data_IF_364697013670
#
_entry.id   IF_364697013670
#
_cell.length_a   1.000
_cell.length_b   1.000
_cell.length_c   1.000
_cell.angle_alpha   90.00
_cell.angle_beta   90.00
_cell.angle_gamma   90.00
#
_symmetry.space_group_name_H-M   'P 1'
#
loop_
_entity.id
_entity.type
_entity.pdbx_description
1 polymer ?
#
# COMPACT_ATOMS: atom_id res chain seq x y z
N UNK A 1 27.89 -21.04 -27.18
CA UNK A 1 26.79 -21.16 -27.86
C UNK A 1 26.66 -20.45 -26.97
N UNK A 2 26.59 -19.19 -26.22
CA UNK A 2 25.57 -18.85 -24.84
C UNK A 2 23.91 -18.22 -24.97
N UNK A 3 23.55 -18.82 -24.20
CA UNK A 3 21.83 -18.93 -24.35
C UNK A 3 21.27 -17.90 -23.83
N UNK A 4 21.22 -16.74 -24.57
CA UNK A 4 20.50 -15.74 -24.10
C UNK A 4 19.30 -16.04 -23.09
N UNK A 5 19.47 -16.10 -22.14
CA UNK A 5 18.53 -16.23 -21.02
C UNK A 5 17.01 -14.57 -21.16
N UNK A 6 16.32 -15.02 -21.84
CA UNK A 6 15.23 -13.57 -21.79
C UNK A 6 14.73 -13.01 -20.34
N UNK A 7 15.06 -11.93 -20.33
CA UNK A 7 14.57 -11.36 -19.26
C UNK A 7 13.26 -11.48 -18.85
N UNK A 8 12.67 -12.46 -17.79
CA UNK A 8 11.41 -12.28 -17.84
C UNK A 8 10.46 -10.73 -17.94
N UNK A 9 9.42 -10.93 -18.61
CA UNK A 9 8.76 -10.24 -19.12
C UNK A 9 7.86 -9.31 -18.15
N UNK A 10 7.92 -8.18 -17.37
CA UNK A 10 6.76 -7.29 -16.94
C UNK A 10 5.18 -8.19 -17.08
N UNK A 11 4.41 -8.17 -16.39
CA UNK A 11 3.13 -8.61 -16.21
C UNK A 11 2.25 -7.45 -16.49
N UNK A 12 1.68 -7.53 -17.62
CA UNK A 12 0.57 -6.71 -18.36
C UNK A 12 -0.60 -6.50 -17.02
N UNK A 13 -0.80 -4.91 -17.13
CA UNK A 13 -2.36 -4.88 -16.11
C UNK A 13 -3.35 -5.37 -16.88
N UNK A 14 -4.40 -6.38 -15.75
CA UNK A 14 -5.55 -6.50 -16.60
C UNK A 14 -6.91 -5.72 -16.85
N UNK A 15 -7.04 -6.38 -18.24
CA UNK A 15 -8.05 -5.26 -18.95
C UNK A 15 -9.84 -4.66 -18.48
N UNK A 16 -9.64 -5.55 -16.99
CA UNK A 16 -11.15 -4.90 -16.06
C UNK A 16 -10.26 -4.31 -15.35
N UNK A 17 -9.13 -3.55 -15.01
CA UNK A 17 -9.18 -2.35 -14.54
C UNK A 17 -9.21 -1.46 -14.99
N UNK A 18 -9.82 -0.27 -14.27
CA UNK A 18 -9.69 1.35 -14.98
C UNK A 18 -8.45 1.61 -15.04
N UNK A 19 -8.18 2.95 -16.60
CA UNK A 19 -6.61 3.57 -16.54
C UNK A 19 -6.13 3.98 -15.53
N UNK A 20 -6.89 4.41 -14.49
CA UNK A 20 -5.79 4.58 -13.35
C UNK A 20 -5.17 3.99 -12.28
N UNK A 21 -6.04 2.76 -12.19
CA UNK A 21 -5.78 1.39 -11.51
C UNK A 21 -4.61 0.76 -12.60
N UNK A 22 -4.58 0.39 -13.87
CA UNK A 22 -4.16 -0.22 -14.77
C UNK A 22 -2.47 0.96 -14.32
N UNK A 23 -2.62 2.08 -14.43
CA UNK A 23 -1.41 3.17 -14.11
C UNK A 23 -0.68 2.98 -13.09
N UNK A 24 -1.81 2.57 -12.30
CA UNK A 24 -0.81 2.16 -10.38
C UNK A 24 -0.07 0.57 -10.91
N UNK A 25 -1.29 -0.14 -11.51
CA UNK A 25 -0.60 -1.68 -11.71
C UNK A 25 0.58 -1.19 -12.49
N UNK A 26 1.38 -0.54 -13.50
CA UNK A 26 2.49 -0.65 -14.04
C UNK A 26 3.57 0.00 -13.18
N UNK A 27 2.98 1.17 -12.34
CA UNK A 27 4.02 2.17 -11.28
C UNK A 27 4.49 1.18 -10.56
N UNK A 28 4.13 -0.37 -10.48
CA UNK A 28 4.54 -0.96 -9.33
C UNK A 28 5.54 -2.07 -9.85
N UNK A 29 4.89 -2.84 -10.79
CA UNK A 29 5.20 -3.19 -11.59
C UNK A 29 6.85 -3.04 -12.43
N UNK A 30 7.15 -1.91 -12.91
CA UNK A 30 7.99 -1.34 -13.50
C UNK A 30 9.04 -1.10 -12.19
N UNK A 31 8.72 -0.80 -11.00
CA UNK A 31 9.55 -0.11 -10.08
C UNK A 31 10.22 -1.77 -9.24
N UNK A 32 9.69 -2.88 -9.46
CA UNK A 32 10.47 -4.17 -9.00
C UNK A 32 11.11 -4.82 -10.45
N UNK A 33 12.08 -5.86 -9.49
CA UNK A 33 11.83 -7.01 -10.49
C UNK A 33 10.81 -7.85 -11.57
N UNK A 34 10.94 -8.23 -12.85
CA UNK A 34 10.17 -8.72 -13.75
C UNK A 34 9.26 -9.93 -12.94
N UNK A 35 10.37 -10.69 -12.02
CA UNK A 35 10.09 -12.05 -11.33
C UNK A 35 9.08 -11.72 -9.99
N UNK A 36 9.07 -10.09 -10.18
CA UNK A 36 8.59 -10.25 -8.29
C UNK A 36 7.05 -10.69 -8.11
N UNK A 37 6.33 -10.62 -8.97
CA UNK A 37 5.04 -10.96 -8.79
C UNK A 37 4.70 -12.17 -9.36
N UNK A 38 4.42 -13.32 -8.99
CA UNK A 38 3.85 -14.56 -9.59
C UNK A 38 2.51 -14.47 -9.71
N UNK A 39 1.88 -15.23 -10.95
CA UNK A 39 0.94 -15.15 -11.88
C UNK A 39 -0.46 -15.15 -10.52
N UNK A 40 -0.42 -16.22 -9.52
CA UNK A 40 -1.35 -16.40 -8.43
C UNK A 40 -1.29 -14.94 -7.41
N UNK A 41 -0.88 -13.97 -7.47
CA UNK A 41 -0.78 -12.85 -7.02
C UNK A 41 -1.00 -11.35 -7.29
N UNK A 42 -1.92 -11.65 -8.57
CA UNK A 42 -2.57 -10.71 -9.55
C UNK A 42 -3.46 -10.09 -9.37
N UNK A 43 -4.48 -10.99 -8.96
CA UNK A 43 -6.23 -10.40 -8.29
C UNK A 43 -6.17 -9.72 -7.06
N UNK A 44 -4.93 -10.08 -6.15
CA UNK A 44 -4.26 -9.52 -4.96
C UNK A 44 -3.57 -7.88 -5.39
N UNK A 45 -2.63 -8.19 -6.12
CA UNK A 45 -2.55 -6.52 -6.80
C UNK A 45 -3.54 -5.81 -7.51
N UNK A 46 -4.32 -6.24 -8.29
CA UNK A 46 -5.37 -5.66 -8.85
C UNK A 46 -6.37 -4.95 -7.92
N UNK A 47 -6.28 -6.09 -6.65
CA UNK A 47 -6.99 -5.33 -5.31
C UNK A 47 -6.86 -4.68 -4.98
N UNK A 48 -5.20 -4.31 -5.07
CA UNK A 48 -4.50 -3.30 -4.14
C UNK A 48 -4.71 -1.91 -5.72
N UNK A 49 -4.56 -1.75 -6.52
CA UNK A 49 -4.36 -0.91 -7.54
C UNK A 49 -5.67 -0.15 -7.30
N UNK A 50 -6.96 -0.97 -7.32
CA UNK A 50 -8.41 -0.63 -7.04
C UNK A 50 -8.66 0.41 -5.53
N UNK A 51 -8.02 -0.27 -4.46
CA UNK A 51 -8.41 0.33 -3.08
C UNK A 51 -7.05 1.55 -3.31
N UNK A 52 -6.22 1.89 -4.06
CA UNK A 52 -5.60 2.77 -4.10
C UNK A 52 -6.17 3.87 -4.94
N UNK A 53 -6.83 3.77 -6.03
CA UNK A 53 -8.10 4.77 -6.88
C UNK A 53 -8.98 5.11 -5.66
N UNK A 54 -9.53 3.91 -5.33
CA UNK A 54 -10.81 4.50 -4.24
C UNK A 54 -10.27 5.29 -2.99
N UNK A 55 -9.29 5.11 -2.65
CA UNK A 55 -8.64 5.77 -1.37
C UNK A 55 -8.43 7.31 -2.22
N UNK A 56 -7.61 7.65 -3.34
CA UNK A 56 -7.86 8.81 -3.91
C UNK A 56 -9.09 9.54 -4.05
N UNK A 57 -9.98 8.60 -4.45
CA UNK A 57 -11.62 9.34 -4.60
C UNK A 57 -11.85 9.76 -3.38
N UNK A 58 -11.97 9.28 -2.37
CA UNK A 58 -12.30 9.55 -1.45
C UNK A 58 -11.73 10.62 -0.02
N UNK A 59 -10.21 10.90 -1.01
CA UNK A 59 -9.60 11.97 -0.39
C UNK A 59 -9.71 13.31 -1.09
N UNK A 60 -10.42 12.89 -2.39
CA UNK A 60 -10.53 14.51 -3.63
C UNK A 60 -12.07 14.37 -2.72
N UNK A 61 -13.32 13.57 -2.18
CA UNK A 61 -14.49 13.87 -1.44
C UNK A 61 -13.85 15.02 -0.06
N UNK A 62 -13.03 14.38 0.49
CA UNK A 62 -12.78 15.10 1.72
C UNK A 62 -12.46 16.30 1.36
N UNK A 63 -11.68 16.49 0.82
CA UNK A 63 -10.77 18.12 0.47
C UNK A 63 -11.72 18.80 0.16
N UNK A 64 -12.74 18.63 -1.00
CA UNK A 64 -14.00 19.12 -1.37
C UNK A 64 -14.88 19.90 -0.37
N UNK A 65 -14.67 18.56 1.09
CA UNK A 65 -15.94 19.03 1.76
C UNK A 65 -15.49 20.10 3.03
N UNK A 66 -16.59 21.27 3.45
CA UNK A 66 -16.42 22.71 3.17
C UNK A 66 -16.98 22.18 4.90
N UNK A 67 -16.01 22.87 5.91
CA UNK A 67 -17.00 23.02 7.34
C UNK A 67 -17.99 23.89 7.56
N UNK A 68 -18.25 24.79 6.60
CA UNK A 68 -20.09 25.24 6.24
C UNK A 68 -21.04 24.04 6.01
N UNK A 69 -20.75 22.96 5.87
CA UNK A 69 -21.95 22.09 5.40
C UNK A 69 -21.83 21.23 6.74
N UNK A 70 -21.14 21.79 7.84
CA UNK A 70 -21.55 21.12 9.36
C UNK A 70 -22.53 21.25 9.75
N UNK A 71 -22.96 22.61 9.51
CA UNK A 71 -24.08 23.34 10.12
C UNK A 71 -25.58 23.19 9.09
N UNK A 72 -25.37 22.26 8.47
CA UNK A 72 -26.21 22.23 7.25
C UNK A 72 -26.69 20.76 8.15
N UNK A 73 -28.04 20.17 8.17
CA UNK A 73 -28.79 19.14 8.54
C UNK A 73 -28.13 17.69 8.26
N UNK A 74 -27.59 16.80 8.78
CA UNK A 74 -27.09 15.26 8.16
C UNK A 74 -25.78 15.66 7.90
N UNK A 75 -25.14 16.72 7.31
CA UNK A 75 -23.73 17.35 7.62
C UNK A 75 -22.83 16.62 7.76
N UNK A 76 -22.44 16.56 9.40
CA UNK A 76 -21.53 15.68 10.17
C UNK A 76 -21.66 14.31 9.81
N UNK A 77 -23.27 13.75 9.52
CA UNK A 77 -23.30 12.43 9.42
C UNK A 77 -22.99 11.94 7.88
N UNK A 78 -22.88 12.94 7.19
CA UNK A 78 -22.01 12.69 5.63
C UNK A 78 -20.63 12.77 5.68
N UNK A 79 -19.96 13.56 6.25
CA UNK A 79 -18.49 13.71 7.00
C UNK A 79 -18.27 12.23 7.51
N UNK A 80 -18.91 11.72 8.63
CA UNK A 80 -18.72 10.76 9.32
C UNK A 80 -18.49 9.15 8.05
N UNK A 81 -19.41 9.26 7.60
CA UNK A 81 -19.80 8.14 6.36
C UNK A 81 -18.36 8.41 5.40
N UNK A 82 -17.94 9.53 5.09
CA UNK A 82 -16.87 9.37 4.09
C UNK A 82 -15.34 9.20 4.55
N UNK A 83 -15.57 9.23 6.06
CA UNK A 83 -14.78 9.30 6.89
C UNK A 83 -13.85 7.18 7.06
N UNK A 84 -15.24 7.00 7.69
CA UNK A 84 -15.42 5.72 7.18
C UNK A 84 -15.64 4.39 6.28
N UNK A 85 -15.66 5.00 5.06
CA UNK A 85 -15.46 4.48 3.89
C UNK A 85 -14.26 4.71 3.71
N UNK A 86 -13.47 5.56 4.14
CA UNK A 86 -11.74 6.15 3.71
C UNK A 86 -10.80 5.26 4.88
N UNK A 87 -11.47 5.22 6.13
CA UNK A 87 -10.43 3.88 6.81
C UNK A 87 -10.89 2.73 6.41
N UNK A 88 -12.29 2.19 5.85
CA UNK A 88 -12.34 0.75 5.67
C UNK A 88 -11.80 0.66 3.91
N UNK A 89 -11.33 1.41 3.34
CA UNK A 89 -10.06 1.33 1.77
C UNK A 89 -9.01 1.22 2.41
N UNK A 90 -8.42 2.56 3.28
CA UNK A 90 -7.26 2.03 3.67
C UNK A 90 -7.14 0.87 4.44
N UNK A 91 -7.54 0.34 5.17
CA UNK A 91 -7.25 -1.12 5.73
C UNK A 91 -7.17 -1.84 4.90
N UNK A 92 -7.98 -1.71 4.15
CA UNK A 92 -8.21 -2.97 2.63
C UNK A 92 -6.83 -2.93 1.86
N UNK A 93 -6.44 -1.62 1.70
CA UNK A 93 -5.32 -1.52 1.24
C UNK A 93 -4.17 -1.62 1.63
N UNK A 94 -3.77 -1.68 2.59
CA UNK A 94 -2.76 -2.11 3.86
C UNK A 94 -2.74 -3.25 3.74
N UNK A 95 -3.53 -4.23 4.22
CA UNK A 95 -3.99 -5.41 3.90
C UNK A 95 -3.35 -6.34 2.90
N UNK A 96 -3.34 -5.51 1.48
CA UNK A 96 -3.29 -6.31 0.20
C UNK A 96 -1.62 -5.69 0.23
N UNK A 97 -1.48 -4.77 0.47
CA UNK A 97 -0.02 -4.68 0.52
C UNK A 97 1.15 -5.19 1.06
N UNK A 98 0.20 -6.08 2.32
CA UNK A 98 1.22 -6.69 3.46
C UNK A 98 1.13 -8.03 2.42
N UNK A 99 -0.09 -8.69 1.84
CA UNK A 99 0.27 -10.04 1.33
C UNK A 99 1.24 -9.87 0.44
N UNK A 100 1.65 -8.86 -0.62
CA UNK A 100 1.99 -8.38 -1.45
C UNK A 100 3.50 -8.21 -1.59
N UNK A 101 3.89 -7.69 -0.03
CA UNK A 101 5.23 -7.80 0.84
C UNK A 101 5.62 -5.88 0.14
N UNK A 102 4.89 -5.57 -0.20
CA UNK A 102 4.95 -4.04 -0.70
C UNK A 102 5.49 -3.03 0.54
N UNK A 103 5.70 -3.21 1.83
CA UNK A 103 5.89 -2.45 2.81
C UNK A 103 7.11 -2.99 3.63
N UNK A 104 8.14 -2.30 3.83
CA UNK A 104 9.00 -2.98 4.75
C UNK A 104 8.72 -3.32 6.27
N UNK A 105 8.23 -4.47 6.49
CA UNK A 105 7.66 -5.07 7.60
C UNK A 105 9.12 -4.74 8.53
N UNK A 106 8.54 -5.01 9.76
CA UNK A 106 9.79 -4.31 10.74
C UNK A 106 10.27 -6.08 10.95
N UNK A 107 11.75 -6.16 10.83
CA UNK A 107 11.98 -7.43 10.97
C UNK A 107 12.37 -7.21 11.99
N UNK A 108 11.50 -7.85 12.92
CA UNK A 108 11.42 -8.42 14.20
C UNK A 108 11.86 -9.50 14.12
N UNK A 109 13.67 -10.02 14.28
CA UNK A 109 14.52 -11.31 13.73
C UNK A 109 14.53 -11.77 15.33
N UNK A 110 14.68 -12.62 15.70
CA UNK A 110 14.70 -13.10 17.24
C UNK A 110 16.41 -13.09 16.94
N UNK A 111 16.81 -13.48 16.20
CA UNK A 111 18.35 -13.66 15.76
C UNK A 111 19.32 -12.13 16.21
N UNK A 112 18.06 -10.91 16.20
CA UNK A 112 19.02 -9.95 16.49
C UNK A 112 18.66 -9.10 18.00
N UNK A 113 17.60 -10.05 18.68
CA UNK A 113 18.14 -9.51 20.24
C UNK A 113 18.74 -10.07 20.69
N UNK A 114 19.56 -11.19 20.44
CA UNK A 114 20.60 -11.12 21.42
C UNK A 114 21.91 -10.42 20.69
N UNK A 115 22.35 -9.39 20.02
CA UNK A 115 23.59 -8.60 19.41
C UNK A 115 23.24 -7.46 20.28
N UNK A 116 21.93 -6.84 20.23
CA UNK A 116 22.19 -6.00 21.29
C UNK A 116 22.19 -6.32 22.64
N UNK A 117 22.27 -6.98 23.52
CA UNK A 117 22.85 -7.79 24.58
C UNK A 117 24.52 -7.13 25.03
N UNK A 118 25.22 -6.53 23.67
CA UNK A 118 25.87 -6.23 23.53
C UNK A 118 25.95 -4.57 24.41
N UNK A 119 25.49 -4.55 25.58
CA UNK A 119 25.10 -3.37 25.81
C UNK A 119 26.44 -2.18 25.99
N UNK A 120 25.98 -0.92 25.91
CA UNK A 120 27.08 0.24 26.26
C UNK A 120 27.65 -0.27 27.43
N UNK A 121 29.54 -0.20 27.36
CA UNK A 121 29.41 -0.74 28.79
C UNK A 121 30.64 0.91 29.80
N UNK A 122 29.75 1.83 29.22
CA UNK A 122 30.22 3.11 30.06
C UNK A 122 29.48 3.96 30.99
N UNK A 123 29.35 4.86 31.75
CA UNK A 123 28.68 5.53 32.20
C UNK A 123 27.43 5.86 32.07
N UNK A 124 26.43 5.70 32.21
CA UNK A 124 24.85 5.90 31.69
C UNK A 124 24.99 7.74 31.81
N UNK A 125 24.22 8.01 30.67
CA UNK A 125 24.30 9.36 30.17
C UNK A 125 23.59 10.75 31.09
N UNK A 126 23.02 10.02 31.98
CA UNK A 126 22.26 10.95 33.14
C UNK A 126 23.14 10.73 34.67
N UNK A 127 24.43 9.83 34.50
CA UNK A 127 25.20 10.20 35.98
C UNK A 127 26.82 11.22 35.50
#
# INVERSE_FOLDING_TARGET
MATLTQAPVAPDAPYDLSDEAASVWRGIVDALPSDFFPPESFDTLSSYCRHVVSARFLARELDRFSAEWLGVDGGIERLNKLLMMRERETRALIAAARALRLTNQSRWRPDQAGKVAGGYKGPKPWE
#
